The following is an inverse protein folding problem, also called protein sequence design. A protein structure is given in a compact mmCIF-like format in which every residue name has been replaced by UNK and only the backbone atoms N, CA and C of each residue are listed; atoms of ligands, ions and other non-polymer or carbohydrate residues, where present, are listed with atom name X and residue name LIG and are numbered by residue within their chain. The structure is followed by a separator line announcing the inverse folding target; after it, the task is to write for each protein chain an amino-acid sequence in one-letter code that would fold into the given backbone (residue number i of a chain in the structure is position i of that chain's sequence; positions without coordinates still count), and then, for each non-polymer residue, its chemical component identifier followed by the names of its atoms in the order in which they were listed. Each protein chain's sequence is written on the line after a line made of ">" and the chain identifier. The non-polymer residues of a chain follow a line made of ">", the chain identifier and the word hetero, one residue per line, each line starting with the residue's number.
data_IF_344047609077
#
_entry.id   IF_344047609077
#
_cell.length_a   1.000
_cell.length_b   1.000
_cell.length_c   1.000
_cell.angle_alpha   90.00
_cell.angle_beta   90.00
_cell.angle_gamma   90.00
#
_symmetry.space_group_name_H-M   'P 1'
#
loop_
_entity.id
_entity.type
_entity.pdbx_description
1 polymer ?
#
# COMPACT_ATOMS: atom_id res chain seq x y z
N UNK A 1 19.17 24.47 -41.32
CA UNK A 1 20.59 24.54 -40.25
C UNK A 1 20.15 25.90 -39.40
N UNK A 2 19.23 25.64 -38.62
CA UNK A 2 19.03 26.81 -37.25
C UNK A 2 19.91 25.76 -36.06
N UNK A 3 21.10 26.42 -35.97
CA UNK A 3 21.83 26.60 -34.56
C UNK A 3 21.28 26.84 -33.27
N UNK A 4 20.88 26.22 -32.21
CA UNK A 4 20.32 26.20 -30.83
C UNK A 4 21.42 26.42 -29.86
N UNK A 5 22.39 27.29 -30.14
CA UNK A 5 23.32 27.56 -28.83
C UNK A 5 22.93 28.89 -28.14
N UNK A 6 22.53 28.67 -26.90
CA UNK A 6 22.18 29.38 -25.29
C UNK A 6 21.49 28.82 -24.61
N UNK A 7 21.43 28.16 -23.84
CA UNK A 7 20.94 28.00 -22.51
C UNK A 7 22.12 27.83 -21.24
N UNK A 8 22.85 28.74 -21.01
CA UNK A 8 23.98 28.32 -19.71
C UNK A 8 23.84 29.89 -18.59
N UNK A 9 24.10 29.39 -17.68
CA UNK A 9 23.94 30.02 -16.49
C UNK A 9 23.30 31.19 -15.76
N UNK A 10 22.26 31.03 -15.20
CA UNK A 10 21.62 31.72 -14.12
C UNK A 10 21.97 30.62 -13.15
N UNK A 11 22.38 31.49 -11.91
CA UNK A 11 22.88 31.20 -11.12
C UNK A 11 21.76 30.95 -9.82
N UNK A 12 21.46 29.84 -9.77
CA UNK A 12 20.27 29.41 -8.83
C UNK A 12 20.68 30.23 -7.22
N UNK A 13 19.69 31.10 -6.86
CA UNK A 13 19.49 32.20 -5.74
C UNK A 13 18.51 31.16 -4.90
N UNK A 14 19.02 30.51 -3.48
CA UNK A 14 18.26 30.02 -2.94
C UNK A 14 17.55 31.05 -1.97
N UNK A 15 16.57 31.17 -2.18
CA UNK A 15 15.64 32.08 -1.41
C UNK A 15 15.82 31.62 0.05
N UNK A 16 16.04 32.52 0.61
CA UNK A 16 16.02 31.69 2.14
C UNK A 16 14.11 31.62 2.43
N UNK A 17 14.35 30.29 3.30
CA UNK A 17 12.95 29.89 3.64
C UNK A 17 12.97 30.52 5.06
N UNK A 18 11.64 31.61 5.13
CA UNK A 18 11.80 32.23 6.75
C UNK A 18 11.04 30.77 7.67
N UNK A 19 11.87 30.37 8.28
CA UNK A 19 11.24 29.22 9.32
C UNK A 19 10.07 30.13 10.20
N UNK A 20 8.94 30.16 10.33
CA UNK A 20 8.04 29.71 10.95
C UNK A 20 7.87 29.00 12.31
N UNK A 21 9.01 29.20 13.46
CA UNK A 21 8.84 28.56 14.28
C UNK A 21 7.61 28.46 15.06
N UNK A 22 6.94 27.75 14.97
CA UNK A 22 5.83 26.91 16.32
C UNK A 22 6.27 25.95 17.03
N UNK A 23 6.51 26.22 18.26
CA UNK A 23 7.02 25.41 19.48
C UNK A 23 6.46 23.81 19.22
N UNK A 24 6.80 23.15 19.02
CA UNK A 24 6.90 21.53 19.45
C UNK A 24 7.67 20.89 18.67
N UNK A 25 8.98 20.48 19.48
CA UNK A 25 9.89 19.57 18.05
C UNK A 25 9.36 18.15 18.60
N UNK A 26 7.99 17.87 17.70
CA UNK A 26 8.01 16.99 16.84
C UNK A 26 9.11 16.03 16.18
N UNK A 27 9.78 15.11 16.24
CA UNK A 27 10.48 14.04 15.45
C UNK A 27 10.20 14.57 14.19
N UNK A 28 10.51 15.24 13.19
CA UNK A 28 9.89 15.60 11.81
C UNK A 28 10.62 13.39 11.20
N UNK A 29 9.50 12.97 10.50
CA UNK A 29 9.73 11.76 10.47
C UNK A 29 9.19 11.12 8.80
N UNK A 30 10.05 10.58 8.00
CA UNK A 30 9.81 10.02 6.95
C UNK A 30 8.75 8.49 7.06
N UNK A 31 7.38 8.81 6.58
CA UNK A 31 6.22 7.83 7.41
C UNK A 31 5.86 7.40 6.12
N UNK A 32 5.60 5.89 5.20
CA UNK A 32 4.63 5.63 4.78
C UNK A 32 3.84 5.04 4.76
N UNK A 33 2.64 5.29 4.55
CA UNK A 33 1.45 4.38 5.03
C UNK A 33 0.78 3.98 3.96
N UNK A 34 0.28 2.74 4.32
CA UNK A 34 -0.60 1.91 3.33
C UNK A 34 -1.69 1.25 3.73
N UNK A 35 -2.74 2.28 3.10
CA UNK A 35 -4.22 2.25 3.03
C UNK A 35 -4.97 0.93 3.01
N UNK A 36 -5.40 0.53 3.72
CA UNK A 36 -6.37 -0.55 3.49
C UNK A 36 -7.71 -0.50 2.37
N UNK A 37 -8.64 -1.41 2.02
CA UNK A 37 -9.35 -1.72 1.45
C UNK A 37 -10.47 -1.02 1.77
N UNK A 38 -10.65 -0.79 3.31
CA UNK A 38 -11.49 0.08 3.50
C UNK A 38 -11.49 1.17 4.01
N UNK A 39 -10.36 1.66 3.49
CA UNK A 39 -10.41 3.39 3.13
C UNK A 39 -10.52 3.62 1.66
N UNK A 40 -10.66 2.72 1.11
CA UNK A 40 -11.25 2.81 -0.53
C UNK A 40 -12.64 2.12 -1.14
N UNK A 41 -13.60 1.70 0.17
CA UNK A 41 -14.71 1.12 -0.01
C UNK A 41 -15.76 1.92 1.38
N UNK A 42 -16.83 1.75 1.21
CA UNK A 42 -17.78 1.68 2.23
C UNK A 42 -17.73 1.02 3.26
N UNK A 43 -18.12 1.05 4.73
CA UNK A 43 -18.20 0.07 5.73
C UNK A 43 -18.80 -1.50 5.27
N UNK A 44 -19.78 -1.37 3.95
CA UNK A 44 -20.30 -2.31 3.96
C UNK A 44 -19.80 -3.40 2.32
N UNK A 45 -18.30 -2.58 2.47
CA UNK A 45 -17.72 -3.01 1.29
C UNK A 45 -18.21 -2.06 -0.22
N UNK A 46 -18.86 -1.35 -0.07
CA UNK A 46 -19.16 -0.88 -1.27
C UNK A 46 -18.31 -0.05 -2.46
N UNK A 47 -18.18 -0.48 -3.54
CA UNK A 47 -17.20 0.10 -4.45
C UNK A 47 -17.75 1.10 -5.39
N UNK A 48 -18.49 1.60 -4.87
CA UNK A 48 -19.80 2.43 -6.32
C UNK A 48 -18.72 4.10 -6.44
N UNK A 49 -18.32 4.34 -7.16
CA UNK A 49 -17.70 5.92 -7.05
C UNK A 49 -18.31 6.76 -5.61
N UNK A 50 -19.40 6.61 -5.00
CA UNK A 50 -19.48 7.93 -4.55
C UNK A 50 -19.00 7.29 -3.36
N UNK A 51 -19.52 6.22 -2.82
CA UNK A 51 -18.95 5.44 -1.84
C UNK A 51 -17.11 5.24 -1.07
N UNK A 52 -17.01 5.31 -2.65
CA UNK A 52 -15.14 5.45 -2.92
C UNK A 52 -14.51 6.92 -2.14
N UNK A 53 -15.17 7.65 -2.47
CA UNK A 53 -14.98 9.35 -2.62
C UNK A 53 -14.99 9.51 -1.10
N UNK A 54 -16.33 8.92 -0.55
CA UNK A 54 -16.34 9.43 0.96
C UNK A 54 -15.49 9.15 1.80
N UNK A 55 -15.01 7.35 1.38
CA UNK A 55 -13.64 6.56 1.91
C UNK A 55 -13.02 7.38 1.92
N UNK A 56 -11.85 8.16 0.37
CA UNK A 56 -11.26 8.40 0.57
C UNK A 56 -11.01 9.74 1.07
N UNK A 57 -11.98 10.45 0.87
CA UNK A 57 -12.05 12.10 1.67
C UNK A 57 -12.00 11.93 3.59
N UNK A 58 -12.40 10.72 3.67
CA UNK A 58 -12.04 10.53 5.21
C UNK A 58 -10.64 10.38 5.91
N UNK A 59 -10.38 9.54 4.83
CA UNK A 59 -8.84 9.13 5.13
C UNK A 59 -7.88 9.98 4.67
N UNK A 60 -8.19 10.93 3.75
CA UNK A 60 -7.02 11.94 3.49
C UNK A 60 -7.22 13.17 4.56
N UNK A 61 -8.35 13.11 5.34
CA UNK A 61 -8.03 14.19 6.57
C UNK A 61 -7.27 13.79 7.39
N UNK A 62 -7.72 12.16 7.63
CA UNK A 62 -6.38 11.93 9.09
C UNK A 62 -4.96 11.87 8.43
N UNK A 63 -5.25 11.97 6.95
CA UNK A 63 -3.50 12.32 6.60
C UNK A 63 -2.76 13.64 6.86
N UNK A 64 -3.74 14.38 6.41
CA UNK A 64 -3.34 16.20 6.45
C UNK A 64 -2.97 16.47 7.75
N UNK A 65 -3.41 15.69 8.92
CA UNK A 65 -3.28 15.90 10.57
C UNK A 65 -1.45 15.95 10.14
N UNK A 66 -1.49 14.31 9.96
CA UNK A 66 -0.13 14.10 9.96
C UNK A 66 1.34 14.77 9.54
N UNK A 67 0.19 15.02 8.01
CA UNK A 67 1.22 16.59 7.27
C UNK A 67 1.61 17.72 7.96
N UNK A 68 0.30 18.40 8.58
CA UNK A 68 0.61 19.50 9.63
C UNK A 68 1.44 19.22 10.92
N UNK A 69 1.65 18.16 11.12
CA UNK A 69 2.40 18.18 12.09
C UNK A 69 3.90 17.90 12.09
N UNK A 70 4.49 18.13 10.75
CA UNK A 70 5.52 17.89 9.91
C UNK A 70 6.42 17.32 9.26
N UNK A 71 5.45 15.54 9.48
CA UNK A 71 6.08 14.81 8.59
C UNK A 71 6.21 14.50 7.12
N UNK A 72 7.01 13.57 6.80
CA UNK A 72 7.51 13.26 5.23
C UNK A 72 6.41 11.77 5.18
N UNK A 73 4.91 12.55 4.45
CA UNK A 73 4.26 10.97 4.18
C UNK A 73 4.11 10.26 2.81
N UNK A 74 4.24 9.77 2.54
CA UNK A 74 3.90 8.72 1.47
C UNK A 74 3.09 7.59 1.61
N UNK A 75 1.93 7.61 0.54
CA UNK A 75 1.00 7.02 0.37
C UNK A 75 1.00 5.42 -0.01
N UNK A 76 0.63 4.45 -0.21
CA UNK A 76 0.00 3.42 -0.53
C UNK A 76 -1.37 2.83 -0.40
N UNK A 77 -1.86 1.78 -1.52
CA UNK A 77 -3.44 2.17 -1.05
C UNK A 77 -3.63 0.90 -1.86
N UNK A 78 -4.34 0.34 -1.25
CA UNK A 78 -5.34 -0.95 -1.97
C UNK A 78 -6.19 -1.06 -3.32
N UNK A 79 -6.22 -1.69 -3.68
CA UNK A 79 -7.02 -1.85 -5.10
C UNK A 79 -8.23 -3.02 -5.03
N UNK A 80 -8.24 -4.08 -4.63
CA UNK A 80 -9.03 -5.35 -4.49
C UNK A 80 -10.07 -5.42 -5.07
N UNK A 81 -10.96 -4.64 -4.58
CA UNK A 81 -12.78 -4.18 -5.25
C UNK A 81 -12.41 -3.31 -6.84
N UNK A 82 -11.30 -2.31 -6.70
CA UNK A 82 -11.67 -2.03 -8.13
C UNK A 82 -11.38 -2.71 -9.28
N UNK A 83 -10.02 -3.66 -9.13
CA UNK A 83 -9.56 -4.61 -10.29
C UNK A 83 -10.63 -5.42 -10.30
N UNK A 84 -11.26 -6.08 -9.49
CA UNK A 84 -12.16 -7.04 -9.38
C UNK A 84 -13.42 -6.72 -10.21
N UNK A 85 -13.93 -4.97 -10.20
CA UNK A 85 -14.87 -4.53 -10.50
C UNK A 85 -14.21 -4.51 -12.61
N UNK A 86 -12.78 -4.09 -12.72
CA UNK A 86 -12.53 -4.17 -14.19
C UNK A 86 -12.55 -5.63 -14.82
N UNK A 87 -12.12 -6.19 -14.30
CA UNK A 87 -12.43 -7.92 -14.41
C UNK A 87 -13.70 -8.21 -14.81
N UNK A 88 -14.60 -8.09 -14.20
CA UNK A 88 -16.00 -8.33 -14.54
C UNK A 88 -16.50 -7.22 -15.53
N UNK A 89 -16.29 -5.69 -15.70
CA UNK A 89 -16.64 -5.38 -17.11
C UNK A 89 -15.47 -5.98 -18.42
N UNK A 90 -14.52 -6.53 -18.39
CA UNK A 90 -13.41 -6.93 -18.89
C UNK A 90 -14.41 -8.34 -19.68
N UNK A 91 -15.10 -9.19 -18.32
CA UNK A 91 -15.62 -10.42 -18.79
C UNK A 91 -17.00 -9.68 -19.55
N UNK A 92 -17.87 -8.98 -19.43
CA UNK A 92 -19.17 -8.77 -19.84
C UNK A 92 -18.86 -7.86 -21.48
N UNK A 93 -17.66 -7.29 -21.52
CA UNK A 93 -17.26 -6.71 -22.74
C UNK A 93 -16.40 -7.37 -23.73
N UNK A 94 -16.69 -8.62 -23.66
CA UNK A 94 -15.37 -9.35 -24.03
C UNK A 94 -15.64 -9.90 -25.37
N UNK A 95 -17.36 -9.83 -25.98
CA UNK A 95 -17.55 -9.99 -27.19
C UNK A 95 -17.79 -8.90 -28.17
N UNK A 96 -17.33 -7.52 -27.51
CA UNK A 96 -17.43 -6.51 -28.50
C UNK A 96 -16.36 -5.78 -28.11
N UNK A 97 -14.98 -5.89 -27.56
CA UNK A 97 -13.72 -5.60 -27.05
C UNK A 97 -13.08 -6.48 -26.49
N UNK A 98 -11.98 -6.74 -27.04
CA UNK A 98 -11.04 -7.35 -26.16
C UNK A 98 -10.23 -6.98 -24.51
N UNK A 99 -10.53 -7.77 -23.66
CA UNK A 99 -10.10 -7.70 -22.60
C UNK A 99 -8.92 -6.90 -22.35
N UNK A 100 -8.81 -6.51 -21.16
CA UNK A 100 -7.32 -5.97 -20.96
C UNK A 100 -6.44 -6.81 -19.71
N UNK A 101 -5.23 -6.92 -20.19
CA UNK A 101 -4.29 -7.56 -19.06
C UNK A 101 -4.31 -7.72 -17.80
N UNK A 102 -4.21 -8.47 -16.85
CA UNK A 102 -4.53 -8.30 -15.49
C UNK A 102 -3.06 -6.80 -14.69
N UNK A 103 -1.85 -6.78 -15.20
CA UNK A 103 -0.96 -5.68 -15.35
C UNK A 103 -1.72 -4.48 -15.48
N UNK A 104 -2.73 -4.27 -16.54
CA UNK A 104 -3.06 -2.83 -17.27
C UNK A 104 -4.58 -2.69 -16.23
N UNK A 105 -5.42 -3.60 -15.80
CA UNK A 105 -6.19 -3.99 -14.69
C UNK A 105 -5.33 -2.84 -13.36
N UNK A 106 -4.47 -3.39 -13.17
CA UNK A 106 -3.72 -3.03 -11.78
C UNK A 106 -3.04 -0.82 -12.47
N UNK A 107 -2.62 -1.18 -13.52
CA UNK A 107 -1.87 0.62 -13.78
C UNK A 107 -3.75 1.50 -13.82
N UNK A 108 -4.81 0.68 -14.49
CA UNK A 108 -5.61 1.32 -14.55
C UNK A 108 -6.40 1.80 -13.02
N UNK A 109 -5.59 1.18 -11.81
CA UNK A 109 -6.66 1.59 -10.86
C UNK A 109 -5.89 2.39 -9.95
N UNK A 110 -4.63 2.07 -10.48
CA UNK A 110 -3.15 3.54 -9.50
C UNK A 110 -3.85 4.93 -10.56
N UNK A 111 -4.21 4.97 -11.49
CA UNK A 111 -4.78 6.44 -11.69
C UNK A 111 -6.11 6.70 -11.66
N UNK A 112 -6.86 5.74 -11.45
CA UNK A 112 -7.97 6.33 -10.76
C UNK A 112 -8.39 6.42 -9.64
N UNK A 113 -7.73 6.03 -8.59
CA UNK A 113 -7.26 5.80 -6.94
C UNK A 113 -6.70 6.94 -6.61
N UNK A 114 -5.02 6.95 -7.16
CA UNK A 114 -4.55 8.13 -7.33
C UNK A 114 -5.21 9.32 -7.81
N UNK A 115 -5.70 9.44 -8.34
CA UNK A 115 -6.37 10.73 -9.08
C UNK A 115 -7.52 11.50 -8.01
N UNK A 116 -8.57 10.36 -7.55
CA UNK A 116 -9.38 10.57 -6.37
C UNK A 116 -8.54 10.95 -5.24
N UNK A 117 -7.53 10.03 -4.69
CA UNK A 117 -6.65 10.64 -3.49
C UNK A 117 -6.21 12.43 -3.62
N UNK A 118 -5.67 12.50 -4.53
CA UNK A 118 -5.31 13.52 -4.95
C UNK A 118 -6.09 14.74 -4.69
N UNK A 119 -7.56 14.38 -5.24
CA UNK A 119 -8.14 16.17 -5.11
C UNK A 119 -8.78 15.89 -3.87
N UNK A 120 -8.55 14.66 -3.19
CA UNK A 120 -9.61 14.29 -1.68
C UNK A 120 -8.14 15.21 -0.36
N UNK A 121 -6.42 14.93 -0.89
CA UNK A 121 -5.91 15.70 -0.30
C UNK A 121 -5.51 16.71 -0.22
N UNK A 122 -5.48 17.30 -1.66
CA UNK A 122 -5.52 18.85 -1.81
C UNK A 122 -6.12 19.65 -1.13
N UNK A 123 -7.54 19.19 -0.93
CA UNK A 123 -8.69 20.02 -0.68
C UNK A 123 -8.34 19.96 0.80
N UNK A 124 -8.37 18.54 1.99
CA UNK A 124 -8.08 18.25 3.37
C UNK A 124 -6.56 19.29 3.77
N UNK A 125 -6.06 19.32 2.74
CA UNK A 125 -4.27 20.38 2.97
C UNK A 125 -4.75 21.67 2.77
N UNK A 126 -5.54 22.18 2.04
CA UNK A 126 -6.06 23.73 1.63
C UNK A 126 -6.90 24.30 2.67
N UNK A 127 -8.11 23.55 3.72
CA UNK A 127 -8.59 23.71 4.66
C UNK A 127 -8.12 24.04 5.82
N UNK A 128 -7.06 23.21 5.61
CA UNK A 128 -5.77 23.38 6.75
C UNK A 128 -5.00 24.60 6.67
N UNK A 129 -4.75 25.12 5.21
CA UNK A 129 -3.83 26.25 5.17
C UNK A 129 -2.23 25.28 5.30
N UNK A 130 -2.51 24.16 4.72
CA UNK A 130 -0.84 23.66 4.37
C UNK A 130 -0.64 23.65 3.26
N UNK A 131 0.70 24.31 3.01
CA UNK A 131 1.10 24.53 1.56
C UNK A 131 1.62 23.17 1.15
N UNK A 132 1.53 22.37 0.85
CA UNK A 132 2.31 20.83 0.79
C UNK A 132 1.43 20.22 -0.89
N UNK A 133 2.28 20.14 -2.04
CA UNK A 133 2.26 19.81 -3.24
C UNK A 133 1.78 18.27 -3.42
N UNK A 134 1.60 17.91 -4.12
CA UNK A 134 0.78 16.48 -4.28
C UNK A 134 0.95 15.87 -5.35
N UNK A 135 1.55 14.02 -5.66
CA UNK A 135 1.85 13.75 -6.39
C UNK A 135 1.46 12.28 -6.77
N UNK A 136 0.43 12.10 -7.52
CA UNK A 136 0.38 10.40 -7.90
C UNK A 136 1.26 9.44 -9.04
N UNK A 137 2.15 8.53 -8.71
CA UNK A 137 2.94 8.28 -9.47
C UNK A 137 2.48 6.79 -9.99
N UNK A 138 2.47 6.25 -11.16
CA UNK A 138 2.49 5.32 -11.37
C UNK A 138 3.87 4.71 -11.83
N UNK A 139 3.69 3.62 -10.47
CA UNK A 139 4.64 2.35 -10.24
C UNK A 139 5.13 0.60 -10.27
N UNK A 140 5.55 0.68 -10.71
CA UNK A 140 5.80 -0.63 -11.20
C UNK A 140 6.73 -1.23 -9.79
N UNK A 141 6.58 -2.51 -9.87
CA UNK A 141 7.09 -3.61 -8.69
C UNK A 141 7.87 -4.75 -9.69
N UNK A 142 9.12 -4.91 -9.62
CA UNK A 142 9.61 -5.84 -9.92
C UNK A 142 9.52 -7.41 -8.93
N UNK A 143 9.57 -8.43 -9.72
CA UNK A 143 9.14 -9.61 -9.14
C UNK A 143 10.08 -10.77 -10.09
N UNK A 144 10.06 -11.89 -9.07
CA UNK A 144 11.14 -12.70 -9.82
C UNK A 144 10.16 -13.51 -11.11
N UNK A 145 10.43 -14.13 -12.05
CA UNK A 145 10.00 -14.91 -12.91
C UNK A 145 9.71 -16.41 -12.79
N UNK A 146 10.42 -16.61 -11.70
CA UNK A 146 10.60 -18.20 -11.29
C UNK A 146 9.89 -18.00 -9.99
N UNK A 147 8.93 -17.45 -9.11
CA UNK A 147 8.39 -17.13 -7.89
C UNK A 147 7.23 -18.28 -7.99
N UNK A 148 7.40 -18.96 -7.01
CA UNK A 148 6.12 -20.45 -6.86
C UNK A 148 5.00 -18.97 -7.01
N UNK A 149 4.10 -18.51 -7.01
CA UNK A 149 3.15 -18.08 -6.69
C UNK A 149 2.76 -17.90 -8.24
N UNK A 150 3.47 -17.95 -9.40
CA UNK A 150 3.00 -18.26 -10.84
C UNK A 150 2.32 -19.34 -10.81
N UNK A 151 3.38 -20.90 -10.45
CA UNK A 151 2.74 -21.92 -10.33
C UNK A 151 1.70 -22.56 -9.38
N UNK A 152 1.37 -21.90 -8.40
CA UNK A 152 0.30 -21.84 -7.38
C UNK A 152 -0.39 -20.82 -6.83
N UNK A 153 -0.91 -19.90 -8.19
CA UNK A 153 -2.05 -19.08 -7.45
C UNK A 153 -3.26 -19.03 -5.93
N UNK A 154 -2.71 -18.40 -5.76
CA UNK A 154 -3.52 -18.30 -4.36
C UNK A 154 -4.42 -16.95 -4.33
N UNK A 155 -4.32 -15.89 -4.75
CA UNK A 155 -4.53 -14.83 -4.34
C UNK A 155 -6.26 -14.48 -4.96
N UNK A 156 -6.92 -14.45 -4.24
CA UNK A 156 -8.68 -14.39 -4.75
C UNK A 156 -8.86 -12.98 -5.46
N UNK A 157 -9.50 -13.04 -6.31
CA UNK A 157 -9.53 -11.54 -7.28
C UNK A 157 -10.93 -11.69 -7.68
N UNK A 158 -11.92 -10.17 -8.07
CA UNK A 158 -13.19 -10.28 -8.94
C UNK A 158 -14.19 -10.94 -7.72
N UNK A 159 -15.51 -11.66 -8.62
CA UNK A 159 -16.33 -11.92 -7.94
C UNK A 159 -16.74 -13.19 -7.59
N UNK A 160 -17.41 -13.76 -6.75
CA UNK A 160 -18.43 -15.25 -6.57
C UNK A 160 -18.73 -15.77 -8.19
N UNK A 161 -19.22 -16.72 -8.43
CA UNK A 161 -19.62 -17.07 -9.33
C UNK A 161 -19.85 -18.97 -8.92
N UNK A 162 -21.37 -18.98 -9.57
CA UNK A 162 -21.29 -20.65 -9.86
C UNK A 162 -20.48 -21.61 -10.27
N UNK A 163 -20.56 -23.08 -9.48
CA UNK A 163 -19.38 -23.75 -9.77
C UNK A 163 -19.71 -23.90 -11.88
N UNK A 164 -20.80 -23.98 -12.42
CA UNK A 164 -20.21 -23.80 -14.03
C UNK A 164 -20.18 -22.74 -14.46
N UNK A 165 -20.50 -21.99 -13.82
CA UNK A 165 -19.53 -20.72 -15.05
C UNK A 165 -18.10 -20.99 -14.80
N UNK A 166 -17.64 -21.21 -13.51
CA UNK A 166 -16.26 -20.73 -12.94
C UNK A 166 -15.30 -22.35 -14.18
N UNK A 167 -16.45 -23.48 -13.73
CA UNK A 167 -15.79 -24.34 -15.08
C UNK A 167 -15.65 -24.10 -16.45
N UNK A 168 -16.04 -22.99 -16.90
CA UNK A 168 -16.40 -22.68 -18.32
C UNK A 168 -15.03 -21.65 -18.59
N UNK A 169 -14.87 -20.84 -17.11
CA UNK A 169 -13.17 -20.33 -17.07
C UNK A 169 -12.36 -20.86 -16.99
N UNK A 170 -12.40 -22.01 -16.55
CA UNK A 170 -11.34 -22.74 -16.11
C UNK A 170 -10.81 -23.40 -17.64
N UNK A 171 -11.85 -23.94 -18.62
CA UNK A 171 -11.71 -24.81 -19.97
C UNK A 171 -10.68 -23.36 -20.77
N UNK A 172 -10.97 -22.15 -20.12
CA UNK A 172 -10.59 -21.19 -20.94
C UNK A 172 -9.01 -20.27 -20.12
N UNK A 173 -8.69 -21.83 -19.37
CA UNK A 173 -6.77 -21.52 -18.69
C UNK A 173 -6.96 -20.51 -17.28
N UNK A 174 -7.99 -19.96 -16.93
CA UNK A 174 -8.47 -19.22 -15.45
C UNK A 174 -8.31 -20.40 -14.38
N UNK A 175 -7.73 -19.90 -13.59
CA UNK A 175 -7.67 -20.72 -11.83
C UNK A 175 -9.23 -19.89 -11.01
N UNK A 176 -9.61 -21.45 -10.60
CA UNK A 176 -10.77 -20.89 -9.73
C UNK A 176 -10.71 -21.89 -8.42
N UNK A 177 -10.70 -21.55 -7.30
CA UNK A 177 -11.53 -21.90 -6.29
C UNK A 177 -12.37 -21.64 -6.02
N UNK A 178 -12.53 -23.58 -5.36
CA UNK A 178 -14.37 -23.55 -3.95
C UNK A 178 -14.43 -22.78 -2.80
N UNK A 179 -14.58 -21.85 -2.61
CA UNK A 179 -15.02 -20.99 -1.45
C UNK A 179 -16.15 -21.77 -0.66
N UNK A 180 -16.59 -22.94 -0.57
CA UNK A 180 -17.56 -23.41 -0.18
C UNK A 180 -19.38 -22.58 -0.10
N UNK A 181 -20.25 -22.12 0.25
CA UNK A 181 -20.92 -21.97 0.40
C UNK A 181 -21.27 -20.41 -0.01
N UNK A 182 -20.16 -19.55 -0.19
CA UNK A 182 -19.71 -18.52 -0.97
C UNK A 182 -19.54 -18.86 -2.76
N UNK A 183 -19.40 -19.98 -2.84
CA UNK A 183 -19.09 -20.45 -4.59
C UNK A 183 -17.82 -20.09 -4.86
N UNK A 184 -17.32 -20.27 -6.27
CA UNK A 184 -16.05 -20.40 -6.82
C UNK A 184 -15.62 -18.61 -6.67
N UNK A 185 -13.98 -18.43 -6.42
CA UNK A 185 -13.77 -17.40 -6.72
C UNK A 185 -12.28 -17.05 -7.91
N UNK A 186 -11.90 -16.75 -8.60
CA UNK A 186 -10.71 -16.56 -9.16
C UNK A 186 -9.51 -16.57 -8.48
N UNK A 187 -8.63 -16.94 -9.00
CA UNK A 187 -7.10 -17.56 -8.14
C UNK A 187 -5.98 -16.38 -9.18
N UNK A 188 -5.15 -15.66 -8.86
CA UNK A 188 -4.66 -15.30 -9.64
C UNK A 188 -2.76 -15.59 -8.69
N UNK A 189 -1.46 -14.86 -9.93
CA UNK A 189 -0.53 -15.64 -9.33
C UNK A 189 -0.29 -14.22 -8.14
N UNK A 190 0.46 -14.41 -6.90
CA UNK A 190 0.72 -13.69 -5.97
C UNK A 190 1.95 -13.30 -5.63
N UNK A 191 3.29 -13.09 -6.96
CA UNK A 191 4.57 -13.03 -6.52
C UNK A 191 4.95 -11.83 -5.09
N UNK A 192 6.48 -12.49 -4.75
CA UNK A 192 7.01 -12.03 -3.53
C UNK A 192 7.55 -10.54 -4.26
N UNK A 193 7.48 -9.40 -4.01
CA UNK A 193 8.00 -8.17 -4.35
C UNK A 193 9.66 -7.79 -4.34
N UNK A 194 10.38 -7.54 -4.93
CA UNK A 194 11.50 -7.90 -4.80
C UNK A 194 11.97 -6.44 -4.82
N UNK A 195 11.88 -5.43 -5.32
CA UNK A 195 11.89 -4.05 -5.79
C UNK A 195 10.82 -3.03 -6.45
N UNK A 196 10.87 -1.89 -6.09
CA UNK A 196 9.83 -0.43 -6.10
C UNK A 196 10.87 -0.10 -7.58
N UNK A 197 10.35 -0.03 -8.72
CA UNK A 197 11.56 0.70 -9.76
C UNK A 197 11.55 1.99 -9.78
N UNK A 198 10.13 2.84 -9.73
CA UNK A 198 10.41 4.37 -9.28
C UNK A 198 10.33 5.27 -8.46
N UNK A 199 11.55 4.20 -7.14
CA UNK A 199 11.83 4.56 -5.98
C UNK A 199 12.87 6.06 -6.49
N UNK A 200 13.73 6.24 -7.08
CA UNK A 200 14.36 7.37 -7.67
C UNK A 200 13.86 8.31 -7.85
N UNK A 201 12.41 8.79 -8.21
CA UNK A 201 11.67 9.43 -8.60
C UNK A 201 10.86 10.02 -7.59
N UNK A 202 10.39 8.53 -7.09
CA UNK A 202 9.66 8.78 -5.57
C UNK A 202 10.62 10.05 -4.12
N UNK A 203 11.91 9.64 -4.53
CA UNK A 203 12.67 10.35 -3.52
C UNK A 203 12.82 11.96 -3.69
N UNK A 204 13.01 11.93 -5.85
CA UNK A 204 13.23 13.66 -5.63
C UNK A 204 12.16 14.31 -5.55
N UNK A 205 10.58 13.36 -5.75
CA UNK A 205 9.31 14.68 -5.19
C UNK A 205 9.69 14.82 -3.89
N UNK A 206 9.85 13.69 -2.75
CA UNK A 206 9.81 13.96 -1.58
C UNK A 206 10.87 14.83 -0.99
N UNK A 207 12.04 14.89 -1.46
CA UNK A 207 13.17 15.92 -1.39
C UNK A 207 12.98 17.35 -1.68
N UNK A 208 11.62 17.55 -2.99
CA UNK A 208 11.26 18.59 -3.92
C UNK A 208 9.76 18.79 -2.82
N UNK A 209 9.78 18.59 -1.38
CA UNK A 209 8.64 18.22 -0.19
C UNK A 209 6.85 18.66 -1.11
N UNK A 210 6.71 17.58 -2.14
CA UNK A 210 5.61 16.75 -2.22
C UNK A 210 5.25 15.37 -1.27
N UNK A 211 3.66 15.23 -0.99
CA UNK A 211 3.04 14.41 -0.94
C UNK A 211 2.94 13.44 -2.00
N UNK A 212 3.73 11.99 -1.68
CA UNK A 212 4.03 11.16 -3.06
C UNK A 212 3.08 10.03 -2.72
N UNK A 213 2.41 9.65 -3.57
CA UNK A 213 1.28 8.55 -3.49
C UNK A 213 2.14 7.46 -4.70
N UNK A 214 2.04 5.93 -4.12
CA UNK A 214 2.88 5.44 -5.30
C UNK A 214 2.70 4.17 -4.88
N UNK A 215 3.11 2.62 -5.37
CA UNK A 215 3.16 1.70 -5.45
C UNK A 215 1.60 1.27 -5.02
N UNK A 216 0.01 1.92 -5.54
CA UNK A 216 -0.85 1.46 -5.44
C UNK A 216 -1.21 0.25 -5.45
N UNK A 217 -2.21 -0.81 -5.67
CA UNK A 217 -2.76 -1.95 -5.26
C UNK A 217 -0.98 -3.04 -5.27
N UNK A 218 -0.44 -2.64 -5.03
CA UNK A 218 0.96 -3.60 -4.74
C UNK A 218 2.24 -3.07 -5.80
N UNK A 219 1.75 -2.17 -6.90
CA UNK A 219 2.59 -2.06 -7.62
C UNK A 219 2.15 -2.60 -8.89
N UNK A 220 2.43 -1.95 -10.00
CA UNK A 220 2.18 -2.92 -11.38
C UNK A 220 3.81 -4.02 -11.31
N UNK A 221 3.08 -5.38 -11.24
CA UNK A 221 4.21 -6.45 -11.62
C UNK A 221 4.77 -6.56 -13.08
N UNK A 222 5.65 -6.61 -12.92
CA UNK A 222 6.94 -6.58 -13.92
C UNK A 222 8.55 -7.59 -13.18
N UNK A 223 8.63 -8.52 -14.80
CA UNK A 223 9.50 -9.22 -14.53
C UNK A 223 10.72 -8.67 -15.35
N UNK A 224 12.33 -8.80 -14.69
CA UNK A 224 13.24 -8.21 -16.10
C UNK A 224 13.54 -9.22 -16.70
N UNK A 225 13.70 -8.59 -17.78
CA UNK A 225 14.24 -9.53 -19.33
C UNK A 225 15.29 -8.84 -20.00
N UNK A 226 16.31 -8.64 -19.68
CA UNK A 226 17.79 -8.35 -19.99
C UNK A 226 17.57 -7.06 -19.61
N UNK A 227 17.47 -6.48 -20.16
CA UNK A 227 17.88 -4.53 -19.97
C UNK A 227 15.99 -3.89 -19.85
N UNK A 228 15.40 -5.01 -20.17
CA UNK A 228 13.70 -4.13 -20.14
C UNK A 228 12.84 -5.26 -19.11
N UNK A 229 11.61 -4.36 -19.03
CA UNK A 229 10.68 -5.10 -17.97
C UNK A 229 9.35 -5.39 -18.91
N UNK A 230 8.89 -6.49 -18.75
CA UNK A 230 7.85 -6.96 -19.11
C UNK A 230 6.68 -7.31 -18.16
N UNK A 231 5.30 -6.69 -18.25
CA UNK A 231 4.32 -6.56 -17.15
C UNK A 231 3.63 -8.22 -17.41
N UNK A 232 3.38 -8.44 -15.71
CA UNK A 232 3.00 -10.15 -16.10
C UNK A 232 1.72 -10.21 -14.98
N UNK A 233 0.68 -11.10 -15.18
CA UNK A 233 -0.71 -11.48 -15.29
C UNK A 233 -0.64 -11.93 -13.84
N UNK A 234 -0.36 -10.83 -12.70
CA UNK A 234 -0.65 -11.21 -11.18
C UNK A 234 -0.47 -9.98 -10.63
N UNK A 235 -1.36 -10.00 -9.37
CA UNK A 235 -1.41 -8.98 -8.14
C UNK A 235 -0.62 -8.98 -7.24
N UNK A 236 0.62 -8.46 -6.88
CA UNK A 236 1.28 -8.28 -5.54
C UNK A 236 0.28 -7.63 -4.64
N UNK A 237 0.80 -8.12 -3.12
CA UNK A 237 -0.05 -7.96 -2.14
C UNK A 237 0.74 -6.31 -1.77
N UNK A 238 -0.28 -5.47 -1.79
CA UNK A 238 0.24 -4.42 -1.29
C UNK A 238 1.22 -4.25 0.18
N UNK A 239 0.75 -4.68 1.27
CA UNK A 239 1.91 -4.50 2.85
C UNK A 239 2.84 -5.32 2.29
N UNK A 240 3.13 -6.29 1.66
CA UNK A 240 4.58 -6.84 1.65
C UNK A 240 5.20 -5.63 0.54
N UNK A 241 3.95 -5.24 -0.41
CA UNK A 241 5.24 -3.90 -1.45
C UNK A 241 5.38 -2.93 -0.40
N UNK A 242 4.80 -2.33 0.23
CA UNK A 242 4.98 -1.23 0.87
C UNK A 242 6.12 -1.39 1.93
N UNK A 243 6.03 -2.93 2.33
CA UNK A 243 7.63 -2.69 3.07
C UNK A 243 8.95 -2.42 2.69
N UNK A 244 8.29 -3.44 1.39
CA UNK A 244 9.48 -2.86 0.24
C UNK A 244 10.24 -1.27 0.18
N UNK A 245 9.22 -1.55 -0.21
CA UNK A 245 9.08 0.89 -0.84
C UNK A 245 9.51 1.40 0.32
N UNK A 246 8.68 1.37 1.73
CA UNK A 246 9.53 1.58 2.85
C UNK A 246 10.99 1.44 3.30
N UNK A 247 11.36 0.43 3.07
CA UNK A 247 13.17 0.15 3.39
C UNK A 247 13.90 0.32 2.16
N UNK A 248 13.30 0.85 1.01
CA UNK A 248 13.88 1.17 -0.30
C UNK A 248 13.74 2.80 -0.22
N UNK A 249 13.03 3.90 0.80
CA UNK A 249 12.89 5.08 1.01
C UNK A 249 13.62 5.31 2.45
N UNK A 250 13.77 4.33 2.83
CA UNK A 250 14.62 4.45 4.61
C UNK A 250 13.86 5.10 5.21
N UNK A 251 12.41 4.86 5.17
CA UNK A 251 11.72 5.41 6.02
C UNK A 251 11.74 5.09 7.75
N UNK A 252 11.59 6.03 8.54
CA UNK A 252 11.60 6.15 10.15
C UNK A 252 9.72 4.97 10.40
N UNK A 253 9.32 5.00 9.60
CA UNK A 253 7.96 4.71 10.13
C UNK A 253 6.93 3.71 8.79
N UNK A 254 6.61 2.07 9.36
CA UNK A 254 5.78 2.19 8.62
C UNK A 254 4.04 1.24 9.07
N UNK A 255 3.24 2.38 8.49
CA UNK A 255 1.79 2.36 8.74
C UNK A 255 0.87 1.81 7.87
N UNK A 256 0.49 0.68 8.27
CA UNK A 256 -0.50 -0.35 8.27
C UNK A 256 -1.68 -0.19 8.31
N UNK A 257 -2.67 0.60 7.64
CA UNK A 257 -3.91 1.12 8.51
C UNK A 257 -4.83 -0.20 7.67
N UNK A 258 -5.95 -0.54 8.71
CA UNK A 258 -6.77 -1.73 8.54
C UNK A 258 -8.14 -1.33 9.00
N UNK A 259 -8.91 -2.46 9.31
CA UNK A 259 -10.31 -2.26 10.03
C UNK A 259 -10.49 -2.59 11.53
N UNK A 260 -9.21 -2.89 12.02
CA UNK A 260 -8.89 -3.28 13.02
C UNK A 260 -8.29 -2.39 13.86
N UNK A 261 -7.84 -2.27 15.22
CA UNK A 261 -6.73 -1.19 16.11
C UNK A 261 -5.83 -1.94 15.93
N UNK A 262 -5.50 -2.90 16.22
CA UNK A 262 -4.58 -4.33 16.40
C UNK A 262 -4.82 -5.54 16.02
N UNK A 263 -3.32 -6.33 15.48
CA UNK A 263 -3.69 -7.77 15.07
C UNK A 263 -4.06 -8.74 16.11
N UNK A 264 -4.98 -9.53 16.00
CA UNK A 264 -5.59 -10.14 17.30
C UNK A 264 -5.17 -11.37 16.90
N UNK A 265 -4.83 -12.38 17.89
CA UNK A 265 -4.52 -13.68 18.52
C UNK A 265 -6.07 -14.47 18.64
N UNK A 266 -6.18 -15.58 17.84
CA UNK A 266 -7.55 -16.54 18.37
C UNK A 266 -9.04 -15.66 17.95
N UNK A 267 -8.60 -14.73 16.95
CA UNK A 267 -10.07 -14.27 16.17
C UNK A 267 -11.03 -14.64 15.94
N UNK A 268 -12.01 -14.37 16.48
CA UNK A 268 -13.66 -15.09 16.14
C UNK A 268 -13.47 -15.92 17.29
N UNK A 269 -12.27 -16.26 18.63
CA UNK A 269 -12.89 -17.50 19.97
C UNK A 269 -12.96 -16.74 21.00
N UNK A 270 -13.32 -17.44 22.06
CA UNK A 270 -13.19 -16.77 23.50
C UNK A 270 -11.93 -16.32 23.99
N UNK A 271 -10.87 -16.97 23.67
CA UNK A 271 -9.15 -16.81 23.51
C UNK A 271 -8.67 -15.32 22.98
N UNK A 272 -9.60 -14.76 22.06
CA UNK A 272 -9.07 -13.20 21.43
C UNK A 272 -8.52 -12.40 22.01
N UNK A 273 -7.39 -12.28 22.08
CA UNK A 273 -6.67 -11.39 22.59
C UNK A 273 -5.33 -10.29 21.31
N UNK A 274 -5.92 -8.73 21.71
CA UNK A 274 -4.94 -8.21 20.86
C UNK A 274 -3.47 -8.06 21.24
N UNK A 275 -2.94 -7.09 20.01
CA UNK A 275 -1.25 -7.55 20.44
C UNK A 275 -0.74 -5.83 20.15
N UNK A 276 -0.30 -5.85 21.64
CA UNK A 276 0.05 -4.46 21.77
C UNK A 276 1.50 -3.84 20.66
N UNK A 277 2.53 -4.73 21.74
CA UNK A 277 4.05 -4.45 21.04
C UNK A 277 4.23 -5.50 20.89
N UNK A 278 5.56 -5.86 20.03
CA UNK A 278 6.06 -6.97 19.83
C UNK A 278 7.36 -6.82 19.11
N UNK A 279 8.40 -8.10 19.26
CA UNK A 279 8.95 -8.17 18.46
C UNK A 279 9.15 -8.60 16.92
N UNK A 280 10.26 -8.47 16.10
CA UNK A 280 10.20 -8.98 15.04
C UNK A 280 9.88 -10.69 15.05
N UNK A 281 10.86 -11.14 15.58
CA UNK A 281 10.96 -12.18 15.94
C UNK A 281 9.71 -12.96 16.23
N UNK A 282 9.27 -12.63 17.67
CA UNK A 282 8.06 -12.53 18.02
C UNK A 282 6.93 -13.19 17.42
N UNK A 283 6.65 -11.96 16.76
CA UNK A 283 5.38 -12.39 15.49
C UNK A 283 5.52 -13.20 14.41
N UNK A 284 6.92 -13.29 14.02
CA UNK A 284 7.23 -14.40 12.80
C UNK A 284 6.88 -15.63 13.63
N UNK A 285 6.96 -16.01 14.64
CA UNK A 285 6.81 -17.47 15.49
C UNK A 285 5.70 -17.34 15.62
N UNK A 286 4.71 -16.14 15.72
CA UNK A 286 2.91 -16.38 15.76
C UNK A 286 2.19 -16.74 14.21
N UNK A 287 3.07 -16.56 13.02
CA UNK A 287 2.30 -16.39 11.87
C UNK A 287 1.30 -17.09 11.67
N UNK A 288 1.26 -18.50 12.08
CA UNK A 288 0.58 -19.44 11.59
C UNK A 288 -0.90 -18.94 12.55
N UNK A 289 -1.12 -18.14 13.94
CA UNK A 289 -2.36 -17.82 14.25
C UNK A 289 -3.25 -16.60 13.16
N UNK A 290 -2.41 -16.41 12.00
CA UNK A 290 -2.63 -15.21 10.79
C UNK A 290 -3.37 -15.83 9.31
N UNK A 291 -2.97 -16.95 9.47
CA UNK A 291 -2.63 -17.38 8.11
C UNK A 291 -3.89 -17.42 7.34
N UNK A 292 -5.03 -17.63 8.36
CA UNK A 292 -6.76 -18.17 7.42
C UNK A 292 -7.31 -17.07 6.90
N UNK A 293 -6.53 -15.71 7.00
CA UNK A 293 -7.04 -14.13 7.04
C UNK A 293 -6.16 -12.99 6.18
N UNK A 294 -6.72 -11.77 6.02
CA UNK A 294 -6.11 -10.30 5.26
C UNK A 294 -5.02 -9.99 5.86
N UNK A 295 -4.80 -10.25 7.80
CA UNK A 295 -3.94 -10.13 9.04
C UNK A 295 -2.43 -11.12 8.50
N UNK A 296 -2.19 -12.11 7.67
CA UNK A 296 -0.85 -12.48 7.81
C UNK A 296 0.24 -11.66 6.59
N UNK A 297 -0.54 -11.33 5.54
CA UNK A 297 0.52 -10.51 4.84
C UNK A 297 0.79 -8.83 5.60
N UNK A 298 -0.06 -8.47 6.48
CA UNK A 298 0.20 -7.16 7.10
C UNK A 298 1.46 -7.34 8.13
N UNK A 299 0.59 -8.87 9.34
CA UNK A 299 1.97 -9.02 10.18
C UNK A 299 3.19 -9.02 9.54
N UNK A 300 3.03 -9.52 8.14
CA UNK A 300 3.92 -10.23 7.33
C UNK A 300 5.20 -8.92 6.91
N UNK A 301 4.58 -7.98 6.66
CA UNK A 301 4.93 -6.77 6.16
C UNK A 301 5.46 -6.10 7.03
N UNK A 302 5.34 -5.89 8.27
CA UNK A 302 5.13 -5.03 9.08
C UNK A 302 6.92 -5.74 10.02
N UNK A 303 6.97 -7.10 10.21
CA UNK A 303 7.94 -7.82 10.60
C UNK A 303 9.26 -7.42 9.35
N UNK A 304 9.02 -7.92 7.96
CA UNK A 304 10.04 -7.11 7.52
C UNK A 304 10.92 -6.08 7.13
N UNK A 305 9.76 -5.05 7.36
CA UNK A 305 10.21 -3.56 7.87
C UNK A 305 10.58 -3.65 8.93
N UNK A 306 10.21 -4.01 9.70
CA UNK A 306 11.15 -3.88 10.84
C UNK A 306 12.29 -4.52 11.40
N UNK A 307 12.51 -5.58 10.69
CA UNK A 307 13.72 -6.45 10.35
C UNK A 307 14.67 -5.63 9.90
N UNK A 308 14.50 -4.59 9.32
CA UNK A 308 15.51 -3.88 8.20
C UNK A 308 15.66 -2.80 9.08
N UNK A 309 15.22 -2.51 10.55
CA UNK A 309 15.51 -1.17 11.82
C UNK A 309 14.48 -0.42 11.63
N UNK A 310 13.32 -0.19 11.08
CA UNK A 310 12.11 0.34 11.51
C UNK A 310 11.28 0.19 11.85
N UNK A 311 10.34 0.82 11.85
CA UNK A 311 9.04 0.51 13.44
C UNK A 311 7.76 0.18 12.09
N UNK A 312 7.43 -0.44 12.57
CA UNK A 312 5.91 -0.82 11.92
C UNK A 312 4.44 -0.93 12.74
N UNK A 313 3.64 0.20 12.50
CA UNK A 313 2.44 0.20 13.18
C UNK A 313 1.48 -0.85 12.48
N UNK A 314 0.13 -1.40 13.23
CA UNK A 314 -0.82 -2.29 12.40
C UNK A 314 -1.98 -1.83 13.11
N UNK A 315 -2.54 -0.76 12.37
CA UNK A 315 -3.70 0.19 13.13
C UNK A 315 -5.22 0.52 12.14
N UNK A 316 -6.09 0.72 13.05
CA UNK A 316 -7.32 1.34 12.03
C UNK A 316 -6.96 2.72 11.80
N UNK A 317 -7.59 3.30 10.86
CA UNK A 317 -7.53 4.52 10.34
C UNK A 317 -7.11 5.46 11.48
N UNK A 318 -8.32 5.47 11.87
CA UNK A 318 -9.04 6.58 13.03
C UNK A 318 -7.81 6.88 14.14
N UNK A 319 -6.60 5.68 14.40
CA UNK A 319 -5.77 5.57 15.33
C UNK A 319 -4.60 6.18 14.80
N UNK A 320 -4.26 6.50 13.61
CA UNK A 320 -3.47 6.92 12.72
C UNK A 320 -2.60 7.82 13.45
N UNK A 321 -2.85 9.20 13.53
CA UNK A 321 -2.46 9.93 14.45
C UNK A 321 -1.58 9.51 16.00
N UNK A 322 -3.02 9.49 16.44
CA UNK A 322 -2.72 9.06 18.18
C UNK A 322 -1.46 8.01 18.02
N UNK A 323 -0.84 6.52 17.10
CA UNK A 323 -0.04 6.16 16.96
C UNK A 323 1.10 6.79 16.56
N UNK A 324 1.06 7.69 15.50
CA UNK A 324 2.39 8.44 15.27
C UNK A 324 2.81 9.36 16.43
N UNK A 325 2.02 10.01 17.10
CA UNK A 325 2.41 11.01 18.13
C UNK A 325 2.74 10.02 18.99
N UNK A 326 2.19 9.02 20.15
CA UNK A 326 2.12 8.56 20.55
C UNK A 326 3.31 7.18 20.73
N UNK A 327 4.30 7.30 19.21
CA UNK A 327 5.23 6.60 18.92
C UNK A 327 6.35 5.69 20.24
N UNK A 328 6.62 7.04 20.96
CA UNK A 328 7.40 6.33 22.07
C UNK A 328 6.81 5.70 23.14
N UNK A 329 5.39 6.46 23.51
CA UNK A 329 4.75 6.21 25.15
C UNK A 329 3.83 5.21 24.88
N UNK A 330 2.93 5.66 24.31
CA UNK A 330 1.58 4.95 24.58
C UNK A 330 0.71 4.28 23.13
N UNK A 331 1.93 4.23 21.48
CA UNK A 331 1.15 3.56 20.98
C UNK A 331 0.72 2.28 20.95
N UNK A 332 1.01 1.36 21.74
CA UNK A 332 0.61 0.03 21.93
C UNK A 332 -0.86 -0.31 22.92
N UNK A 333 -1.36 0.87 23.22
CA UNK A 333 -2.99 1.48 23.30
C UNK A 333 -4.04 1.70 22.09
N UNK A 334 -3.26 2.09 21.07
CA UNK A 334 -4.16 2.00 19.53
C UNK A 334 -3.63 1.31 18.45
N UNK A 335 -2.81 1.01 18.38
CA UNK A 335 -1.98 0.35 17.27
C UNK A 335 -0.90 -1.31 17.75
N UNK A 336 -1.03 -2.38 17.06
CA UNK A 336 0.43 -3.11 17.14
C UNK A 336 1.22 -2.63 16.45
N UNK A 337 2.42 -2.47 17.19
CA UNK A 337 3.60 -2.14 17.01
C UNK A 337 4.86 -3.43 17.12
N UNK A 338 5.26 -3.23 15.88
CA UNK A 338 6.63 -4.15 15.79
C UNK A 338 7.72 -3.52 15.39
N UNK A 339 8.62 -3.88 16.10
CA UNK A 339 10.12 -3.47 16.24
C UNK A 339 11.22 -4.35 15.83
N UNK A 340 12.30 -3.90 14.84
CA UNK A 340 13.35 -5.04 14.91
C UNK A 340 13.92 -5.67 16.72
N UNK A 341 14.49 -6.59 16.44
CA UNK A 341 15.22 -7.22 17.55
C UNK A 341 16.53 -6.34 17.75
N UNK A 342 16.85 -6.29 19.11
CA UNK A 342 18.16 -5.34 19.39
C UNK A 342 19.09 -6.27 19.07
N UNK A 343 19.95 -5.70 18.08
CA UNK A 343 21.57 -6.47 17.46
C UNK A 343 21.94 -6.55 19.41
N UNK A 344 21.94 -7.59 19.50
CA UNK A 344 23.13 -8.19 20.79
C UNK A 344 24.53 -7.32 20.46
N UNK A 345 24.35 -6.43 20.97
CA UNK A 345 26.18 -5.71 21.16
C UNK A 345 27.11 -6.85 21.21
N UNK A 346 27.59 -7.51 20.37
CA UNK A 346 29.04 -8.34 20.41
C UNK A 346 29.88 -7.60 21.45
N UNK A 347 29.74 -7.82 22.68
CA UNK A 347 30.77 -7.72 23.75
C UNK A 347 32.38 -8.00 23.02
N UNK A 348 33.29 -7.22 22.27
CA UNK A 348 34.21 -6.94 22.21
C UNK A 348 35.12 -7.46 22.99
#
# INVERSE_FOLDING_TARGET
>A
MVSYDGYSDLPRQRLPIAIISHGQQGIDMRILVALGGNAMTSPEGSARPEDQRVAITTAMESIAEMIGAGHQVILTHGNGPQVGNILVKNELAASVVPPVPLDWCGAQTQGTIGFTMLNALDAALSSRGIDRKCAAIVTRTEVSAQDEGFSHPTKPIGRYLPKEDAQLLISHGQQWEDRGSKGWRRVVASPDPLSILEVASIEALIDAQFVVIASGGGGIPVIREGKSFRGVEAVIDKDLSAAVLASQLKCDLLVIATDVSHAMLGWGTENQRQIGESSALEMRALMSEFAGGSMGPKVLGACRFAENGGISIITSLQNIERCVEGIDSDVAKYGTVVRGTPKMKEQV
#
